data_IF_946955779045
#
_entry.id   IF_946955779045
#
_cell.length_a   1.000
_cell.length_b   1.000
_cell.length_c   1.000
_cell.angle_alpha   90.00
_cell.angle_beta   90.00
_cell.angle_gamma   90.00
#
_symmetry.space_group_name_H-M   'P 1'
#
loop_
_entity.id
_entity.type
_entity.pdbx_description
1 polymer ?
#
# COMPACT_ATOMS: atom_id res chain seq x y z
N UNK A 1 10.90 -8.86 1.79
CA UNK A 1 10.32 -7.82 1.81
C UNK A 1 8.48 -7.50 1.34
N UNK A 2 7.57 -8.35 0.83
CA UNK A 2 6.37 -7.94 0.73
C UNK A 2 6.03 -7.43 2.47
N UNK A 3 6.25 -8.20 3.80
CA UNK A 3 5.87 -7.45 5.31
C UNK A 3 6.13 -6.16 5.10
N UNK A 4 7.25 -5.92 4.56
CA UNK A 4 7.66 -4.32 4.87
C UNK A 4 6.36 -3.39 3.66
N UNK A 5 6.68 -3.84 2.90
CA UNK A 5 5.53 -3.20 1.91
C UNK A 5 4.25 -3.02 2.48
N UNK A 6 3.27 -4.52 3.04
CA UNK A 6 2.29 -4.21 3.40
C UNK A 6 2.23 -2.87 4.70
N UNK A 7 3.36 -3.12 5.49
CA UNK A 7 3.16 -1.94 7.22
C UNK A 7 3.37 -0.60 5.87
N UNK A 8 4.03 -0.77 5.01
CA UNK A 8 4.09 1.13 4.19
C UNK A 8 2.95 1.46 3.65
N UNK A 9 1.68 0.26 3.14
CA UNK A 9 0.66 0.50 2.51
C UNK A 9 -0.54 1.03 3.90
N UNK A 10 -0.16 -0.20 4.83
CA UNK A 10 -1.14 0.52 6.07
C UNK A 10 -0.95 2.48 6.55
N UNK A 11 0.24 2.48 7.12
CA UNK A 11 0.83 3.55 6.81
C UNK A 11 0.38 4.93 5.86
N UNK A 12 0.28 4.92 4.81
CA UNK A 12 -0.07 5.61 3.58
C UNK A 12 -1.14 5.42 3.68
N UNK A 13 -2.29 4.05 4.03
CA UNK A 13 -3.90 4.52 3.78
C UNK A 13 -3.97 5.10 5.35
N UNK A 14 -3.25 5.11 6.49
CA UNK A 14 -3.56 5.91 7.58
C UNK A 14 -3.43 7.48 7.44
N UNK A 15 -2.56 7.75 6.74
CA UNK A 15 -2.22 9.31 6.05
C UNK A 15 -2.93 9.60 5.43
N UNK A 16 -3.89 9.14 4.70
CA UNK A 16 -4.78 9.73 3.50
C UNK A 16 -6.12 9.49 4.01
N UNK A 17 -6.62 8.82 4.66
CA UNK A 17 -7.51 8.78 5.77
C UNK A 17 -7.93 9.29 7.01
N UNK A 18 -6.43 9.55 7.57
CA UNK A 18 -6.11 10.34 8.64
C UNK A 18 -5.75 11.54 9.12
N UNK A 19 -6.18 12.30 7.80
CA UNK A 19 -5.47 13.29 7.35
C UNK A 19 -6.30 14.17 8.80
N UNK A 20 -7.55 14.24 8.76
CA UNK A 20 -8.21 14.87 9.93
C UNK A 20 -7.39 14.95 11.25
N UNK A 21 -6.96 13.94 11.76
CA UNK A 21 -6.55 13.34 13.06
C UNK A 21 -4.82 14.67 13.11
N UNK A 22 -4.13 13.84 11.64
CA UNK A 22 -2.89 14.16 11.71
C UNK A 22 -2.86 16.08 11.63
N UNK A 23 -3.65 16.93 10.85
CA UNK A 23 -4.38 18.13 10.42
C UNK A 23 -4.00 18.81 12.08
N UNK A 24 -5.25 17.93 13.19
CA UNK A 24 -5.08 18.83 14.37
C UNK A 24 -3.48 18.48 15.18
N UNK A 25 -2.76 17.60 15.27
CA UNK A 25 -1.47 17.37 15.58
C UNK A 25 -0.91 18.44 15.04
N UNK A 26 -0.39 18.54 13.84
CA UNK A 26 0.73 18.99 13.13
C UNK A 26 0.13 20.37 12.52
N UNK A 27 -0.65 20.92 11.94
CA UNK A 27 -1.45 21.75 11.94
C UNK A 27 -1.16 21.86 10.07
N UNK A 28 -0.98 20.84 9.42
CA UNK A 28 -0.15 20.99 8.32
C UNK A 28 -1.45 20.96 7.33
N UNK A 29 -1.13 21.75 6.26
CA UNK A 29 -2.20 21.65 4.76
C UNK A 29 -2.29 19.66 4.40
N UNK A 30 -4.05 19.87 4.83
CA UNK A 30 -5.07 18.34 3.64
C UNK A 30 -3.86 18.06 2.88
N UNK A 31 -3.26 18.67 2.00
CA UNK A 31 -2.97 18.40 0.64
C UNK A 31 -1.79 17.96 0.63
N UNK A 32 -0.63 18.20 1.56
CA UNK A 32 0.18 17.56 2.08
C UNK A 32 0.22 16.15 2.53
N UNK A 33 -0.38 16.33 3.49
CA UNK A 33 -0.42 15.01 4.04
C UNK A 33 -0.89 14.21 3.45
N UNK A 34 -2.03 14.19 2.71
CA UNK A 34 -2.43 12.98 1.57
C UNK A 34 -1.27 12.97 0.42
N UNK A 35 -0.53 13.78 0.14
CA UNK A 35 0.15 13.60 -1.05
C UNK A 35 0.97 12.91 -0.58
N UNK A 36 1.96 12.90 0.34
CA UNK A 36 2.98 11.69 1.39
C UNK A 36 2.41 10.69 1.48
N UNK A 37 1.15 10.59 1.95
CA UNK A 37 0.53 9.24 2.54
C UNK A 37 0.67 8.64 1.58
N UNK A 38 0.01 9.32 -0.22
CA UNK A 38 -0.19 8.07 -1.33
C UNK A 38 1.18 8.07 -1.85
N UNK A 39 2.41 8.84 -1.83
CA UNK A 39 3.78 8.16 -2.44
C UNK A 39 4.17 7.09 -1.30
N UNK A 40 3.71 7.31 -0.28
CA UNK A 40 4.22 6.13 0.94
C UNK A 40 3.93 4.66 0.35
N UNK A 41 2.49 4.88 0.10
CA UNK A 41 1.64 3.72 -0.23
C UNK A 41 1.84 3.78 -2.12
N UNK A 42 2.02 4.11 -2.85
CA UNK A 42 2.86 3.50 -3.73
C UNK A 42 3.99 3.13 -3.48
N UNK A 43 5.00 3.36 -3.46
CA UNK A 43 6.41 2.87 -2.91
C UNK A 43 6.16 0.90 -1.62
N UNK A 44 5.10 1.15 -1.29
CA UNK A 44 4.57 0.06 -0.57
C UNK A 44 3.94 -0.77 -1.87
N UNK A 45 3.26 -0.45 -2.28
CA UNK A 45 2.51 -1.20 -3.94
C UNK A 45 3.44 -1.82 -4.07
N UNK A 46 4.61 -1.48 -4.84
CA UNK A 46 6.06 -1.52 -5.16
C UNK A 46 6.39 -2.42 -4.79
N UNK A 47 7.25 -2.67 -3.63
CA UNK A 47 7.75 -3.33 -2.44
C UNK A 47 6.78 -4.68 -2.80
N UNK A 48 5.83 -4.86 -2.52
CA UNK A 48 4.39 -5.52 -2.53
C UNK A 48 4.87 -6.81 -4.09
N UNK A 49 4.56 -5.87 -4.86
CA UNK A 49 4.74 -6.56 -6.12
C UNK A 49 6.07 -6.95 -6.64
N UNK A 50 7.13 -6.07 -6.35
CA UNK A 50 8.85 -6.56 -6.64
C UNK A 50 9.51 -7.49 -5.83
N UNK A 51 8.51 -7.48 -4.27
CA UNK A 51 8.77 -8.27 -3.34
C UNK A 51 8.69 -9.97 -3.61
N UNK A 52 9.80 -10.82 -2.73
CA UNK A 52 9.22 -12.06 -2.86
C UNK A 52 8.49 -12.28 -2.06
N UNK A 53 7.50 -12.64 -2.29
CA UNK A 53 5.70 -13.42 -1.46
C UNK A 53 6.21 -14.19 -0.42
N UNK A 54 6.15 -14.22 1.08
CA UNK A 54 6.00 -15.47 1.52
C UNK A 54 5.55 -16.61 1.18
N UNK A 55 5.79 -17.46 1.25
CA UNK A 55 6.23 -18.99 0.68
C UNK A 55 4.49 -19.48 1.35
N UNK A 56 3.50 -18.77 2.45
CA UNK A 56 2.40 -18.91 3.38
C UNK A 56 1.35 -17.88 1.92
N UNK A 57 1.69 -17.51 1.32
CA UNK A 57 1.28 -16.47 0.75
C UNK A 57 1.21 -16.74 -0.91
N UNK A 58 2.03 -17.75 -1.22
CA UNK A 58 2.66 -17.84 -2.96
C UNK A 58 1.10 -18.36 -3.78
N UNK A 59 0.15 -18.84 -2.71
CA UNK A 59 -1.49 -19.59 -3.67
C UNK A 59 -2.04 -18.27 -3.95
N UNK A 60 -1.69 -16.89 -3.66
CA UNK A 60 -2.12 -15.24 -4.28
C UNK A 60 -1.46 -15.92 -5.45
N UNK A 61 -0.09 -16.23 -5.92
CA UNK A 61 0.55 -16.00 -7.53
C UNK A 61 -0.36 -16.65 -8.05
N UNK A 62 -0.55 -18.11 -7.95
CA UNK A 62 -1.60 -18.91 -8.20
C UNK A 62 -2.78 -18.09 -8.99
N UNK A 63 -3.70 -17.52 -8.24
CA UNK A 63 -4.85 -16.80 -8.46
C UNK A 63 -4.16 -15.72 -9.63
N UNK A 64 -3.14 -14.64 -9.42
CA UNK A 64 -2.71 -13.91 -10.43
C UNK A 64 -2.71 -14.37 -11.95
N UNK A 65 -2.16 -15.81 -11.75
CA UNK A 65 -1.84 -16.17 -13.08
C UNK A 65 -3.22 -16.71 -13.96
N UNK A 66 -4.43 -17.00 -13.18
CA UNK A 66 -5.63 -18.03 -14.03
C UNK A 66 -6.73 -16.68 -13.74
N UNK A 67 -6.62 -15.66 -12.78
CA UNK A 67 -7.57 -14.46 -12.94
C UNK A 67 -7.25 -13.64 -14.76
N UNK A 68 -6.28 -13.56 -15.26
CA UNK A 68 -5.80 -13.25 -16.71
C UNK A 68 -6.66 -13.79 -17.23
N UNK A 69 -6.41 -15.25 -17.28
CA UNK A 69 -7.21 -16.04 -18.39
C UNK A 69 -9.03 -16.30 -17.93
N UNK A 70 -9.66 -15.65 -17.21
CA UNK A 70 -10.78 -16.36 -17.23
C UNK A 70 -11.83 -14.49 -18.03
N UNK A 71 -10.77 -14.19 -18.20
CA UNK A 71 -11.23 -13.05 -19.47
C UNK A 71 -10.83 -12.78 -20.66
N UNK A 72 -10.69 -13.88 -21.05
CA UNK A 72 -10.94 -14.27 -23.07
C UNK A 72 -11.84 -15.10 -23.03
#
# INVERSE_FOLDING_TARGET
>A
MFYVGVILLIFGSIFVYGTKYLMKIFKWNPINIKFIGLFIAVIGIFMIINGEFPKSLEFIRYFKGKGVLLWK
#
